data_IF_144639178669
#
_entry.id   IF_144639178669
#
_cell.length_a   1.000
_cell.length_b   1.000
_cell.length_c   1.000
_cell.angle_alpha   90.00
_cell.angle_beta   90.00
_cell.angle_gamma   90.00
#
_symmetry.space_group_name_H-M   'P 1'
#
loop_
_entity.id
_entity.type
_entity.pdbx_description
1 polymer ?
#
# COMPACT_ATOMS: atom_id res chain seq x y z
N UNK A 1 -5.58 -2.89 17.19
CA UNK A 1 -6.15 -2.13 18.14
C UNK A 1 -6.48 -1.35 18.77
N UNK A 2 -4.73 -1.64 19.81
CA UNK A 2 -4.54 -0.40 20.86
C UNK A 2 -4.46 1.34 20.12
N UNK A 3 -3.77 1.64 19.27
CA UNK A 3 -3.85 2.33 18.41
C UNK A 3 -5.16 3.05 18.11
N UNK A 4 -5.72 2.88 17.30
CA UNK A 4 -7.37 3.32 17.46
C UNK A 4 -8.25 3.45 18.48
N UNK A 5 -7.77 2.93 19.64
CA UNK A 5 -8.07 2.75 21.14
C UNK A 5 -7.83 4.56 21.44
N UNK A 6 -6.83 4.61 21.37
CA UNK A 6 -6.07 5.58 21.63
C UNK A 6 -6.41 7.19 21.25
N UNK A 7 -6.94 7.06 19.94
CA UNK A 7 -7.64 8.02 18.77
C UNK A 7 -8.66 8.31 19.22
N UNK A 8 -9.91 7.35 19.84
CA UNK A 8 -11.29 7.62 20.05
C UNK A 8 -11.23 7.88 21.89
N UNK A 9 -10.03 8.00 22.34
CA UNK A 9 -10.21 8.57 24.10
C UNK A 9 -9.77 10.00 23.95
N UNK A 10 -8.93 10.13 22.97
CA UNK A 10 -8.66 11.90 22.48
C UNK A 10 -9.83 12.07 22.15
N UNK A 11 -10.52 11.92 21.32
CA UNK A 11 -11.83 12.07 20.71
C UNK A 11 -12.63 12.27 22.08
N UNK A 12 -12.81 11.56 22.92
CA UNK A 12 -13.86 11.82 23.90
C UNK A 12 -13.48 12.85 25.30
N UNK A 13 -12.02 13.02 25.37
CA UNK A 13 -11.49 13.92 26.34
C UNK A 13 -11.58 15.10 25.97
N UNK A 14 -12.34 15.60 24.73
CA UNK A 14 -12.30 16.69 24.55
C UNK A 14 -13.54 17.70 25.10
N UNK A 15 -14.83 16.73 25.42
CA UNK A 15 -15.65 16.94 25.67
C UNK A 15 -16.55 17.32 27.27
N UNK A 16 -15.57 17.66 28.16
CA UNK A 16 -15.75 17.59 30.03
C UNK A 16 -15.53 18.67 30.17
N UNK A 17 -15.95 19.90 30.80
CA UNK A 17 -15.93 21.40 30.99
C UNK A 17 -14.86 20.87 32.16
N UNK A 18 -13.92 22.12 31.96
CA UNK A 18 -12.75 22.45 33.59
C UNK A 18 -13.28 23.09 34.85
N UNK A 19 -13.07 22.80 35.69
CA UNK A 19 -13.56 23.72 36.75
C UNK A 19 -12.94 24.97 36.96
N UNK A 20 -13.10 25.96 36.96
CA UNK A 20 -12.43 27.35 37.08
C UNK A 20 -11.61 27.75 38.76
N UNK A 21 -10.52 27.28 39.09
CA UNK A 21 -9.61 27.41 40.30
C UNK A 21 -8.97 28.85 39.45
N UNK A 22 -8.40 29.96 40.23
CA UNK A 22 -8.64 30.82 39.67
C UNK A 22 -7.09 31.29 38.56
N UNK A 23 -7.13 31.06 37.31
CA UNK A 23 -6.61 31.15 36.77
C UNK A 23 -5.37 32.09 36.69
N UNK A 24 -3.80 31.26 36.61
CA UNK A 24 -2.98 31.90 36.27
C UNK A 24 -2.51 33.02 35.08
N UNK A 25 -2.53 34.01 34.83
CA UNK A 25 -2.94 34.58 33.94
C UNK A 25 -1.79 36.10 33.70
N UNK A 26 -1.80 36.48 32.34
CA UNK A 26 -0.96 37.78 32.15
C UNK A 26 -0.95 37.98 31.29
N UNK A 27 -0.35 39.76 30.29
CA UNK A 27 -0.02 40.05 28.87
C UNK A 27 0.51 39.04 28.17
N UNK A 28 0.51 38.86 27.00
CA UNK A 28 1.41 38.19 26.20
C UNK A 28 2.13 39.61 25.55
N UNK A 29 3.66 39.93 25.77
CA UNK A 29 4.29 41.05 25.67
C UNK A 29 5.37 40.56 24.15
N UNK A 30 4.98 39.32 24.06
CA UNK A 30 5.85 39.36 22.78
C UNK A 30 5.57 37.91 21.93
N UNK A 31 5.30 37.78 20.76
CA UNK A 31 4.40 36.59 20.30
C UNK A 31 5.28 35.58 19.64
N UNK A 32 4.85 34.37 19.31
CA UNK A 32 5.67 33.17 18.79
C UNK A 32 6.10 34.01 17.21
N UNK A 33 7.16 33.37 16.28
CA UNK A 33 7.83 33.62 15.51
C UNK A 33 8.54 34.40 15.10
N UNK A 34 8.70 34.85 13.71
CA UNK A 34 9.79 35.55 13.05
C UNK A 34 9.36 37.35 13.56
N UNK A 35 10.42 38.09 14.45
CA UNK A 35 10.02 39.41 14.89
C UNK A 35 11.42 40.12 14.87
N UNK A 36 11.76 41.41 15.55
CA UNK A 36 12.78 42.12 15.66
C UNK A 36 12.78 42.10 17.05
N UNK A 37 14.37 41.22 17.18
CA UNK A 37 14.82 41.25 18.73
C UNK A 37 15.13 42.59 19.42
N UNK A 38 14.51 42.52 20.51
CA UNK A 38 14.23 44.24 21.20
C UNK A 38 16.07 44.37 21.47
N UNK A 39 16.56 43.42 22.15
CA UNK A 39 18.24 43.57 22.80
C UNK A 39 19.19 43.20 21.59
N UNK A 40 19.04 42.84 20.61
CA UNK A 40 19.62 42.60 19.56
C UNK A 40 19.47 43.19 17.99
N UNK A 41 18.72 44.14 18.16
CA UNK A 41 18.32 45.08 16.82
C UNK A 41 18.35 44.33 15.71
N UNK A 42 17.73 42.67 15.40
CA UNK A 42 18.03 42.30 14.52
C UNK A 42 16.36 40.85 14.69
N UNK A 43 16.39 40.48 13.22
CA UNK A 43 15.01 39.78 13.03
C UNK A 43 15.53 38.53 13.58
N UNK A 44 14.79 38.22 14.40
CA UNK A 44 15.35 36.51 15.29
C UNK A 44 13.27 36.08 15.24
N UNK A 45 13.93 34.17 15.47
CA UNK A 45 12.58 33.76 15.77
C UNK A 45 12.42 33.49 16.67
N UNK A 46 11.26 33.87 17.34
CA UNK A 46 11.63 33.68 19.23
C UNK A 46 10.29 32.35 18.94
N UNK A 47 10.66 31.73 19.51
CA UNK A 47 10.22 29.90 19.83
C UNK A 47 9.33 29.97 20.85
N UNK A 48 8.51 30.63 21.25
CA UNK A 48 7.66 30.93 22.48
C UNK A 48 6.96 32.35 22.52
N UNK A 49 6.23 32.34 23.65
CA UNK A 49 5.91 33.33 23.88
C UNK A 49 5.77 34.13 25.05
N UNK A 50 6.19 35.39 24.98
CA UNK A 50 6.73 35.96 26.29
C UNK A 50 5.18 36.76 27.12
N UNK A 51 5.08 36.59 28.52
CA UNK A 51 3.89 36.92 29.47
C UNK A 51 4.49 37.42 30.72
N UNK A 52 3.97 38.50 30.06
CA UNK A 52 4.27 40.04 31.62
C UNK A 52 3.32 40.29 32.37
N UNK A 53 3.24 41.61 32.88
CA UNK A 53 2.22 41.84 33.75
C UNK A 53 2.20 40.75 35.36
N UNK A 54 2.85 39.94 35.65
CA UNK A 54 2.92 39.21 36.38
C UNK A 54 4.28 39.36 37.64
N UNK A 55 3.68 39.09 38.47
CA UNK A 55 5.17 39.89 39.58
C UNK A 55 6.29 38.57 39.85
N UNK A 56 7.45 39.48 40.04
CA UNK A 56 8.16 38.44 40.13
C UNK A 56 8.01 37.34 41.62
N UNK A 57 8.49 36.23 41.72
CA UNK A 57 8.64 35.10 42.76
C UNK A 57 6.69 34.61 42.41
N UNK A 58 6.12 35.14 41.53
CA UNK A 58 4.84 34.14 41.35
C UNK A 58 4.96 32.86 40.86
N UNK A 59 4.43 31.86 41.96
CA UNK A 59 4.52 30.50 41.56
C UNK A 59 3.91 30.30 39.97
N UNK A 60 4.87 29.66 38.92
CA UNK A 60 4.24 28.96 37.50
C UNK A 60 3.75 27.63 37.84
N UNK A 61 2.48 27.73 37.45
CA UNK A 61 1.55 26.20 37.66
C UNK A 61 1.89 25.55 35.62
N UNK A 62 2.02 24.26 36.33
CA UNK A 62 2.48 22.97 35.08
C UNK A 62 1.47 22.91 34.16
N UNK A 63 1.67 23.66 32.91
CA UNK A 63 0.43 23.47 31.79
C UNK A 63 0.27 21.66 31.54
N UNK A 64 0.73 20.97 31.97
CA UNK A 64 0.47 19.61 31.23
C UNK A 64 0.70 18.76 32.75
N UNK A 65 0.24 17.74 32.75
CA UNK A 65 1.13 16.23 33.44
C UNK A 65 2.13 15.13 33.02
N UNK A 66 3.28 14.89 33.81
CA UNK A 66 4.07 14.92 32.55
C UNK A 66 5.91 14.92 33.76
N UNK A 67 6.67 14.25 33.37
CA UNK A 67 7.84 14.29 33.85
C UNK A 67 9.13 15.03 33.85
N UNK A 68 9.66 15.66 34.82
CA UNK A 68 10.61 17.34 34.45
C UNK A 68 11.70 16.42 33.28
N UNK A 69 11.66 16.74 32.27
CA UNK A 69 12.88 16.14 31.55
C UNK A 69 13.53 16.84 31.21
N UNK A 70 14.33 18.05 32.16
CA UNK A 70 14.94 19.09 31.96
C UNK A 70 14.92 20.09 33.45
N UNK A 71 15.77 20.37 34.19
CA UNK A 71 15.79 21.55 35.14
C UNK A 71 17.19 22.38 35.48
N UNK A 72 17.43 23.44 35.55
CA UNK A 72 18.68 24.12 35.21
C UNK A 72 18.82 25.06 34.07
N UNK A 73 20.16 26.12 34.26
CA UNK A 73 20.38 26.78 33.66
C UNK A 73 20.50 26.74 32.28
N UNK A 74 20.36 27.53 31.43
CA UNK A 74 20.39 27.69 29.86
C UNK A 74 20.91 28.94 29.28
N UNK A 75 22.12 28.98 28.70
CA UNK A 75 22.40 30.29 27.73
C UNK A 75 21.37 30.94 27.39
N UNK A 76 21.13 32.29 27.72
CA UNK A 76 19.96 32.93 26.75
C UNK A 76 18.87 33.10 27.63
N UNK A 77 18.12 31.49 28.06
CA UNK A 77 17.42 31.14 28.56
C UNK A 77 17.01 31.76 30.45
N UNK A 78 18.33 31.81 30.81
CA UNK A 78 18.18 31.65 32.11
C UNK A 78 17.71 30.45 32.60
N UNK A 79 17.24 30.78 33.88
CA UNK A 79 16.38 29.18 34.59
C UNK A 79 15.37 28.57 33.79
N UNK A 80 15.59 27.38 33.33
CA UNK A 80 15.01 27.09 32.42
C UNK A 80 14.02 25.60 33.06
N UNK A 81 12.88 25.32 32.94
CA UNK A 81 12.42 23.90 33.27
C UNK A 81 11.72 23.51 31.91
N UNK A 82 11.72 22.39 31.41
CA UNK A 82 10.95 21.72 30.57
C UNK A 82 10.15 20.46 30.73
N UNK A 83 8.77 19.92 31.17
CA UNK A 83 7.93 19.12 31.38
C UNK A 83 8.02 18.06 30.26
N UNK A 84 8.37 16.92 30.20
CA UNK A 84 7.91 15.98 29.06
C UNK A 84 6.36 15.43 29.73
N UNK A 85 5.14 16.01 28.91
CA UNK A 85 3.96 15.38 28.74
C UNK A 85 3.80 13.92 28.49
N UNK A 86 2.97 13.46 29.64
CA UNK A 86 2.60 12.17 29.23
C UNK A 86 1.45 11.76 28.13
N UNK A 87 0.80 12.83 28.00
CA UNK A 87 -0.22 12.74 26.85
C UNK A 87 0.52 12.24 25.34
N UNK A 88 1.00 13.39 25.32
CA UNK A 88 1.85 13.85 24.05
C UNK A 88 3.08 13.36 23.42
N UNK A 89 4.01 12.89 24.75
CA UNK A 89 5.10 12.80 24.96
C UNK A 89 6.10 14.00 24.50
N UNK A 90 5.61 15.56 23.79
CA UNK A 90 6.46 16.32 24.15
C UNK A 90 6.41 17.61 25.03
N UNK A 91 7.23 18.31 24.86
CA UNK A 91 7.70 19.13 26.05
C UNK A 91 6.96 20.44 25.75
N UNK A 92 6.65 20.65 27.34
CA UNK A 92 6.37 22.34 27.84
C UNK A 92 7.32 22.54 28.26
N UNK A 93 8.06 23.35 27.96
CA UNK A 93 9.22 24.99 28.89
C UNK A 93 9.30 25.76 28.97
N UNK A 94 9.66 25.94 30.14
CA UNK A 94 9.54 27.10 31.09
C UNK A 94 10.80 28.26 30.88
N UNK A 95 11.25 29.70 30.44
CA UNK A 95 12.43 29.90 30.36
C UNK A 95 12.39 31.63 31.38
N UNK A 96 13.27 31.92 31.90
CA UNK A 96 13.73 33.06 33.03
C UNK A 96 13.10 32.93 34.01
N UNK A 97 13.00 31.87 34.21
CA UNK A 97 12.23 31.53 36.18
C UNK A 97 13.43 31.88 36.88
N UNK A 98 12.79 32.43 38.18
CA UNK A 98 13.86 32.96 39.60
C UNK A 98 14.26 31.63 39.76
N UNK A 99 13.48 30.82 40.46
CA UNK A 99 13.51 29.47 41.39
C UNK A 99 13.00 27.97 40.55
N UNK A 100 13.68 27.20 39.86
CA UNK A 100 13.29 26.16 39.94
C UNK A 100 12.70 24.59 41.17
N UNK A 101 11.45 24.55 41.68
CA UNK A 101 11.41 24.07 42.44
C UNK A 101 11.62 22.42 42.23
N UNK A 102 11.56 21.62 40.71
CA UNK A 102 11.74 20.21 40.80
C UNK A 102 13.06 19.79 39.96
N UNK A 103 12.91 19.01 40.64
CA UNK A 103 14.61 18.37 39.53
C UNK A 103 14.33 17.14 38.55
N UNK A 104 15.11 17.08 37.57
CA UNK A 104 15.00 16.17 36.50
C UNK A 104 14.54 14.81 37.27
N UNK A 105 13.67 13.95 36.26
CA UNK A 105 12.85 13.32 36.70
C UNK A 105 11.67 12.90 37.67
N UNK A 106 11.35 14.28 38.22
CA UNK A 106 10.03 14.44 38.92
C UNK A 106 9.02 14.37 38.38
N UNK A 107 8.12 13.72 38.47
CA UNK A 107 6.61 13.60 38.38
C UNK A 107 5.78 15.14 38.64
N UNK A 108 5.15 15.77 37.80
CA UNK A 108 4.27 17.29 38.56
C UNK A 108 3.04 16.70 37.50
N UNK A 109 2.14 16.88 38.13
CA UNK A 109 0.89 17.28 37.71
C UNK A 109 0.29 18.77 37.42
N UNK A 110 -0.63 18.81 35.76
CA UNK A 110 -1.12 19.86 35.60
C UNK A 110 -1.68 20.76 36.81
N UNK A 111 -1.26 22.38 36.98
CA UNK A 111 -1.92 22.98 37.85
C UNK A 111 -0.58 23.25 38.89
N UNK A 112 0.42 21.88 39.52
CA UNK A 112 1.14 22.28 40.45
C UNK A 112 2.02 23.46 40.16
N UNK A 113 2.55 24.15 40.97
CA UNK A 113 3.67 24.94 40.84
C UNK A 113 4.95 24.05 40.55
N UNK A 114 6.18 24.07 39.59
CA UNK A 114 7.06 23.76 39.29
C UNK A 114 8.06 24.70 39.00
N UNK A 115 8.38 26.60 39.23
CA UNK A 115 8.70 27.26 38.85
C UNK A 115 8.19 28.61 39.91
N UNK A 116 9.30 29.71 39.78
CA UNK A 116 8.38 30.93 40.24
C UNK A 116 9.20 32.13 39.22
N UNK A 117 8.09 32.63 38.42
CA UNK A 117 8.32 33.99 37.74
C UNK A 117 9.41 34.75 38.23
N UNK A 118 10.60 35.10 37.16
CA UNK A 118 11.69 36.06 37.09
C UNK A 118 12.22 36.32 36.09
N UNK A 119 13.34 36.80 36.24
CA UNK A 119 14.09 37.74 34.79
C UNK A 119 15.25 37.10 34.65
N UNK A 120 15.99 36.09 34.78
CA UNK A 120 17.17 35.66 34.72
C UNK A 120 17.29 35.48 33.15
N UNK A 121 18.35 35.03 32.61
CA UNK A 121 18.97 35.14 31.58
C UNK A 121 18.78 36.42 30.72
N UNK A 122 18.50 36.43 29.13
CA UNK A 122 18.85 37.51 28.65
C UNK A 122 17.30 38.04 28.49
N UNK A 123 16.36 39.23 28.32
CA UNK A 123 15.00 39.75 28.56
C UNK A 123 15.61 41.00 29.30
N UNK A 124 13.96 41.46 28.85
CA UNK A 124 14.02 43.50 29.13
C UNK A 124 13.65 43.52 30.39
N UNK A 125 12.68 42.31 31.18
CA UNK A 125 12.40 42.76 32.99
C UNK A 125 12.13 41.40 33.05
N UNK A 126 10.64 41.69 33.91
CA UNK A 126 9.75 40.29 34.64
C UNK A 126 8.94 39.43 33.41
N UNK A 127 9.36 38.61 33.34
CA UNK A 127 8.04 37.83 32.20
C UNK A 127 8.72 36.61 32.58
N UNK A 128 7.41 35.88 31.49
CA UNK A 128 8.10 34.02 32.12
C UNK A 128 7.78 34.22 29.98
N UNK A 129 8.50 33.09 30.01
CA UNK A 129 9.30 32.74 28.25
C UNK A 129 8.67 31.20 28.20
N UNK A 130 7.56 30.86 27.22
CA UNK A 130 6.78 29.53 27.34
C UNK A 130 7.03 28.79 26.43
N UNK A 131 7.09 27.58 25.72
CA UNK A 131 7.49 27.00 24.61
C UNK A 131 6.85 26.06 24.05
N UNK A 132 6.37 25.23 23.74
CA UNK A 132 5.82 23.76 23.06
C UNK A 132 6.66 23.06 22.06
N UNK A 133 7.27 22.30 22.42
CA UNK A 133 8.77 21.55 21.57
C UNK A 133 8.61 20.40 21.32
N UNK A 134 8.37 19.96 20.31
CA UNK A 134 8.42 18.39 19.63
C UNK A 134 9.46 17.17 20.27
N UNK A 135 10.48 18.04 20.65
CA UNK A 135 11.66 17.20 21.03
C UNK A 135 12.25 18.61 22.19
N UNK A 136 12.83 17.68 23.15
CA UNK A 136 13.65 18.60 24.76
C UNK A 136 14.95 19.57 23.82
N UNK A 137 15.37 19.62 22.77
CA UNK A 137 16.68 20.08 22.04
C UNK A 137 16.56 19.95 20.60
N UNK A 138 16.70 21.16 19.91
CA UNK A 138 16.82 21.08 18.35
C UNK A 138 16.64 22.67 17.78
N UNK A 139 16.57 22.90 16.67
CA UNK A 139 16.42 23.73 15.83
C UNK A 139 15.03 24.50 16.24
N UNK A 140 15.03 25.44 16.74
CA UNK A 140 14.13 26.14 17.07
C UNK A 140 12.42 26.61 16.22
N UNK A 141 13.03 26.58 14.82
CA UNK A 141 11.92 26.92 13.75
C UNK A 141 10.86 25.82 13.79
N UNK A 142 11.80 24.54 13.71
CA UNK A 142 11.53 22.99 13.15
C UNK A 142 10.59 22.64 14.45
N UNK A 143 11.33 22.22 15.08
CA UNK A 143 10.81 22.08 16.86
C UNK A 143 10.20 23.05 17.86
N UNK A 144 9.78 23.82 17.36
CA UNK A 144 8.68 24.50 18.21
C UNK A 144 7.16 24.69 17.32
N UNK A 145 6.13 24.84 18.37
CA UNK A 145 4.96 25.14 17.61
C UNK A 145 4.27 26.71 18.99
N UNK A 146 3.53 27.37 18.07
CA UNK A 146 2.98 28.38 18.91
C UNK A 146 2.11 27.93 19.94
N UNK A 147 2.59 28.38 21.06
CA UNK A 147 2.01 28.13 22.30
C UNK A 147 1.09 28.82 22.80
N UNK A 148 0.55 29.88 22.00
CA UNK A 148 -0.57 31.00 22.55
C UNK A 148 -1.96 30.29 22.60
N UNK A 149 -2.35 29.79 21.78
CA UNK A 149 -3.52 29.15 21.64
C UNK A 149 -3.90 27.80 23.13
N UNK A 150 -2.50 27.39 23.19
CA UNK A 150 -2.25 26.27 24.07
C UNK A 150 -2.50 26.70 25.32
N UNK A 151 -1.81 27.83 25.95
CA UNK A 151 -1.40 28.71 27.09
C UNK A 151 -2.79 29.31 27.71
N UNK A 152 -3.64 29.97 26.67
CA UNK A 152 -4.17 30.59 26.74
C UNK A 152 -5.64 29.81 27.17
N UNK A 153 -5.94 28.24 26.95
CA UNK A 153 -7.05 27.45 27.09
C UNK A 153 -6.34 26.81 29.07
N UNK A 154 -5.61 27.41 29.37
CA UNK A 154 -5.04 26.54 30.73
C UNK A 154 -4.95 28.09 31.84
N UNK A 155 -4.53 29.04 31.33
CA UNK A 155 -4.24 30.41 31.25
C UNK A 155 -5.06 31.71 30.99
N UNK A 156 -4.95 32.63 32.43
CA UNK A 156 -6.34 33.51 31.70
C UNK A 156 -5.09 34.54 30.68
N UNK A 157 -4.71 34.61 29.55
CA UNK A 157 -3.97 35.41 28.68
C UNK A 157 -4.98 37.09 28.09
N UNK A 158 -4.19 38.29 28.46
CA UNK A 158 -4.59 38.77 27.88
C UNK A 158 -3.84 39.84 26.54
N UNK A 159 -3.72 40.56 25.99
CA UNK A 159 -3.14 41.15 24.50
C UNK A 159 -2.90 40.29 23.51
N UNK A 160 -3.73 39.33 23.56
CA UNK A 160 -3.38 38.56 22.12
C UNK A 160 -4.74 38.83 21.78
N UNK A 161 -5.04 38.66 20.08
CA UNK A 161 -5.81 38.47 19.39
C UNK A 161 -6.57 37.62 18.73
N UNK A 162 -5.89 36.36 19.05
CA UNK A 162 -6.53 34.75 19.11
C UNK A 162 -6.23 34.52 17.71
N UNK A 163 -5.71 35.20 16.97
CA UNK A 163 -5.14 34.92 15.25
C UNK A 163 -4.20 33.90 15.43
N UNK A 164 -3.47 33.72 16.18
CA UNK A 164 -1.62 32.19 16.53
C UNK A 164 -2.51 31.19 16.44
N UNK A 165 -1.80 30.16 15.65
CA UNK A 165 -1.87 28.60 15.39
C UNK A 165 -3.26 28.13 16.20
N UNK A 166 -3.56 26.85 15.77
CA UNK A 166 -3.90 25.76 16.90
C UNK A 166 -3.74 24.99 17.77
N UNK A 167 -4.38 25.01 19.31
CA UNK A 167 -4.25 23.87 20.09
C UNK A 167 -4.25 22.94 19.75
N UNK A 168 -4.48 22.52 18.55
CA UNK A 168 -4.82 21.47 18.51
C UNK A 168 -3.38 20.46 17.72
N UNK A 169 -2.66 21.80 17.08
CA UNK A 169 -0.90 21.45 16.33
C UNK A 169 -0.39 20.45 17.78
N UNK A 170 -0.70 21.16 18.93
CA UNK A 170 0.22 20.54 20.16
C UNK A 170 -0.14 19.25 20.26
N UNK A 171 -1.05 18.53 20.39
CA UNK A 171 -1.73 17.38 20.26
C UNK A 171 -1.69 16.45 19.18
N UNK A 172 -1.30 16.36 18.16
CA UNK A 172 -1.40 15.71 16.74
C UNK A 172 0.10 15.17 17.23
N UNK A 173 0.17 14.06 17.33
CA UNK A 173 1.69 12.86 17.70
C UNK A 173 2.06 12.87 15.93
N UNK A 174 3.25 12.97 15.99
CA UNK A 174 4.22 12.82 14.75
C UNK A 174 4.49 11.55 14.47
N UNK A 175 3.83 10.97 13.23
CA UNK A 175 3.38 9.51 12.91
C UNK A 175 3.99 9.38 11.42
N UNK A 176 4.82 8.37 11.33
CA UNK A 176 5.07 8.08 10.11
C UNK A 176 5.07 6.16 9.73
N UNK A 177 4.48 6.34 8.18
CA UNK A 177 4.04 5.16 7.91
C UNK A 177 4.93 4.93 6.38
N UNK A 178 5.77 3.68 6.76
CA UNK A 178 6.73 3.26 5.29
C UNK A 178 5.64 2.23 4.73
N UNK A 179 5.16 1.89 3.71
CA UNK A 179 4.54 0.99 3.11
C UNK A 179 5.36 0.56 2.08
N UNK A 180 6.76 1.02 1.78
CA UNK A 180 7.36 0.00 0.70
C UNK A 180 7.94 -0.89 0.80
N UNK A 181 8.18 -1.80 1.97
CA UNK A 181 8.26 -3.07 2.29
C UNK A 181 6.84 -3.75 1.38
N UNK A 182 6.17 -3.57 1.94
CA UNK A 182 4.76 -4.39 1.32
C UNK A 182 4.58 -4.03 0.07
N UNK A 183 5.29 -3.24 -0.92
CA UNK A 183 5.12 -3.24 -2.23
C UNK A 183 6.41 -3.76 -2.71
N UNK A 184 7.02 -4.73 -1.85
CA UNK A 184 8.16 -5.90 -2.05
C UNK A 184 7.99 -7.29 -2.06
N UNK A 185 6.85 -7.48 -2.73
CA UNK A 185 6.45 -9.29 -1.68
C UNK A 185 6.72 -10.00 -3.52
N UNK A 186 6.98 -9.40 -4.44
CA UNK A 186 7.71 -10.27 -5.40
C UNK A 186 8.19 -11.73 -5.76
N UNK A 187 9.21 -11.82 -4.90
CA UNK A 187 10.04 -12.58 -4.76
C UNK A 187 9.26 -13.61 -4.47
N UNK A 188 8.65 -13.90 -3.47
CA UNK A 188 8.01 -14.94 -2.90
C UNK A 188 6.84 -15.68 -3.66
N UNK A 189 6.12 -14.05 -4.27
CA UNK A 189 4.66 -14.52 -5.11
C UNK A 189 5.46 -15.31 -6.76
N UNK A 190 5.95 -14.57 -6.84
CA UNK A 190 7.42 -14.97 -8.04
C UNK A 190 7.75 -16.23 -8.01
N UNK A 191 8.02 -17.05 -6.93
CA UNK A 191 8.02 -17.95 -6.33
C UNK A 191 7.63 -19.02 -6.26
N UNK A 192 6.49 -18.95 -5.60
CA UNK A 192 4.93 -19.70 -5.35
C UNK A 192 4.75 -20.30 -6.78
N UNK A 193 4.57 -19.13 -7.44
CA UNK A 193 4.18 -19.21 -8.98
C UNK A 193 5.20 -19.53 -9.94
N UNK A 194 6.15 -19.98 -10.03
CA UNK A 194 7.00 -21.17 -10.42
C UNK A 194 6.94 -22.18 -9.94
N UNK A 195 6.97 -22.27 -8.85
CA UNK A 195 7.26 -23.64 -8.10
C UNK A 195 5.95 -24.64 -8.81
N UNK A 196 4.62 -23.69 -8.37
CA UNK A 196 3.12 -24.37 -8.98
C UNK A 196 3.11 -24.61 -10.79
N UNK A 197 3.52 -23.90 -11.15
CA UNK A 197 3.88 -24.18 -12.53
C UNK A 197 5.05 -25.46 -13.03
N UNK A 198 6.07 -25.62 -11.93
CA UNK A 198 7.07 -26.80 -11.94
C UNK A 198 6.25 -28.14 -11.86
N UNK A 199 5.77 -27.87 -10.84
CA UNK A 199 5.11 -29.13 -9.90
C UNK A 199 3.72 -29.60 -11.33
N UNK A 200 3.34 -28.99 -11.92
CA UNK A 200 2.07 -29.10 -12.79
C UNK A 200 2.86 -29.53 -14.24
N UNK A 201 4.05 -29.14 -14.85
CA UNK A 201 4.77 -29.42 -15.84
C UNK A 201 5.69 -30.87 -15.43
N UNK A 202 5.36 -31.21 -14.37
CA UNK A 202 5.69 -32.38 -13.52
C UNK A 202 4.54 -33.21 -13.70
N UNK A 203 3.67 -32.81 -12.92
CA UNK A 203 1.80 -34.25 -13.38
C UNK A 203 1.24 -33.92 -15.01
N UNK A 204 1.87 -33.28 -15.65
CA UNK A 204 1.37 -33.24 -16.76
C UNK A 204 2.71 -34.38 -18.00
N UNK A 205 3.44 -34.62 -17.16
CA UNK A 205 4.69 -35.39 -17.77
C UNK A 205 4.51 -36.79 -17.56
N UNK A 206 4.12 -36.71 -16.29
CA UNK A 206 3.60 -38.07 -15.91
C UNK A 206 2.37 -38.59 -16.53
N UNK A 207 1.41 -38.02 -16.65
CA UNK A 207 0.11 -38.23 -17.41
C UNK A 207 0.63 -38.71 -19.00
N UNK A 208 1.69 -37.52 -19.36
CA UNK A 208 2.34 -38.02 -21.00
C UNK A 208 2.50 -39.23 -20.44
N UNK A 209 3.34 -39.76 -19.81
CA UNK A 209 3.85 -41.33 -19.72
C UNK A 209 2.68 -42.35 -20.01
N UNK A 210 1.99 -41.99 -19.18
CA UNK A 210 0.71 -43.37 -18.80
C UNK A 210 -0.17 -43.19 -19.84
N UNK A 211 -0.70 -42.18 -20.82
CA UNK A 211 -0.96 -41.68 -21.69
C UNK A 211 -1.53 -42.90 -22.77
N UNK A 212 -0.46 -42.69 -23.32
CA UNK A 212 -0.08 -43.59 -24.65
C UNK A 212 -0.72 -44.64 -24.52
N UNK A 213 -0.60 -45.94 -23.25
CA UNK A 213 -0.72 -46.98 -23.38
C UNK A 213 -2.28 -47.35 -23.47
N UNK A 214 -3.27 -46.05 -23.30
CA UNK A 214 -4.51 -46.02 -23.18
C UNK A 214 -5.01 -45.54 -24.72
N UNK A 215 -4.49 -44.66 -25.40
CA UNK A 215 -4.29 -44.43 -26.85
C UNK A 215 -4.13 -45.75 -27.83
N UNK A 216 -3.12 -46.60 -27.17
CA UNK A 216 -2.60 -47.62 -27.74
C UNK A 216 -3.79 -48.99 -27.97
N UNK A 217 -4.43 -49.38 -26.56
CA UNK A 217 -5.21 -49.97 -26.30
C UNK A 217 -6.40 -49.41 -27.06
N UNK A 218 -7.29 -48.26 -27.22
CA UNK A 218 -8.44 -47.85 -27.84
C UNK A 218 -7.93 -48.10 -29.33
N UNK A 219 -6.81 -48.04 -30.08
CA UNK A 219 -6.48 -47.90 -31.43
C UNK A 219 -6.46 -49.93 -31.59
N UNK A 220 -5.86 -50.54 -30.49
CA UNK A 220 -6.15 -51.94 -30.67
C UNK A 220 -7.08 -52.58 -30.64
N UNK A 221 -8.39 -51.93 -30.04
CA UNK A 221 -9.59 -52.26 -29.80
C UNK A 221 -10.61 -52.05 -31.43
N UNK A 222 -9.92 -50.83 -31.64
CA UNK A 222 -10.69 -50.17 -33.03
C UNK A 222 -10.52 -50.94 -34.20
N UNK A 223 -9.00 -50.76 -34.15
CA UNK A 223 -8.41 -52.39 -35.18
C UNK A 223 -9.19 -53.60 -34.72
N UNK A 224 -9.38 -54.41 -33.98
CA UNK A 224 -10.34 -55.88 -33.23
C UNK A 224 -11.39 -55.85 -33.90
N UNK A 225 -12.03 -54.26 -33.85
CA UNK A 225 -13.72 -54.16 -34.48
C UNK A 225 -13.47 -53.96 -35.79
N UNK A 226 -12.89 -54.13 -36.53
CA UNK A 226 -12.24 -53.52 -38.09
C UNK A 226 -12.61 -55.07 -38.64
N UNK A 227 -11.56 -55.79 -37.90
CA UNK A 227 -11.14 -57.41 -38.12
C UNK A 227 -12.58 -58.14 -38.36
N UNK A 228 -13.36 -57.72 -36.91
CA UNK A 228 -14.29 -58.32 -36.94
C UNK A 228 -15.76 -58.22 -37.66
N UNK A 229 -15.50 -56.97 -38.16
CA UNK A 229 -16.33 -56.75 -39.36
C UNK A 229 -16.50 -57.43 -40.89
N UNK A 230 -14.85 -57.36 -41.02
CA UNK A 230 -14.65 -58.51 -42.02
C UNK A 230 -15.12 -59.88 -41.80
N UNK A 231 -15.06 -60.26 -40.33
CA UNK A 231 -14.96 -61.61 -40.33
C UNK A 231 -16.53 -61.83 -40.34
N UNK A 232 -17.48 -61.32 -40.02
CA UNK A 232 -19.11 -61.58 -40.09
C UNK A 232 -19.24 -61.00 -41.51
N UNK A 233 -18.20 -61.01 -42.54
CA UNK A 233 -18.34 -60.85 -43.78
C UNK A 233 -19.10 -59.45 -44.43
N UNK A 234 -18.90 -58.02 -43.49
CA UNK A 234 -19.40 -56.81 -43.69
C UNK A 234 -18.67 -56.53 -44.64
N UNK A 235 -19.04 -55.47 -45.79
CA UNK A 235 -17.82 -54.86 -47.03
C UNK A 235 -17.15 -53.81 -45.88
N UNK A 236 -16.23 -53.71 -45.84
CA UNK A 236 -14.87 -52.38 -44.82
C UNK A 236 -14.59 -51.87 -46.62
N UNK A 237 -14.59 -50.57 -46.55
CA UNK A 237 -14.17 -49.86 -47.81
C UNK A 237 -12.57 -49.74 -47.59
N UNK A 238 -11.83 -50.04 -48.70
CA UNK A 238 -10.18 -49.26 -48.67
C UNK A 238 -10.22 -47.89 -48.15
N UNK A 239 -11.08 -47.05 -48.50
CA UNK A 239 -10.93 -45.59 -47.90
C UNK A 239 -11.64 -45.53 -46.24
N UNK A 240 -12.60 -46.37 -46.20
CA UNK A 240 -12.43 -46.31 -44.04
C UNK A 240 -11.05 -47.15 -43.49
N UNK A 241 -10.50 -48.07 -44.28
CA UNK A 241 -9.13 -48.22 -43.79
C UNK A 241 -7.83 -47.19 -43.65
N UNK A 242 -8.41 -46.88 -44.98
CA UNK A 242 -6.96 -45.30 -45.28
C UNK A 242 -7.30 -44.65 -44.41
N UNK A 243 -8.85 -43.88 -44.23
CA UNK A 243 -8.93 -42.72 -42.89
C UNK A 243 -8.48 -42.73 -41.51
N UNK A 244 -9.13 -44.48 -41.18
CA UNK A 244 -8.29 -45.04 -39.60
C UNK A 244 -6.99 -44.75 -39.71
N UNK A 245 -6.16 -44.96 -40.68
CA UNK A 245 -4.44 -45.43 -40.31
C UNK A 245 -4.40 -43.97 -40.59
N UNK A 246 -4.44 -42.66 -41.20
CA UNK A 246 -4.46 -41.34 -41.04
C UNK A 246 -4.66 -40.76 -39.90
N UNK A 247 -6.11 -41.41 -39.36
CA UNK A 247 -6.42 -40.45 -37.96
C UNK A 247 -5.09 -41.18 -36.89
N UNK A 248 -4.83 -42.33 -36.74
CA UNK A 248 -4.55 -43.42 -36.08
C UNK A 248 -2.75 -42.25 -35.68
N UNK A 249 -2.25 -42.25 -37.14
CA UNK A 249 -0.76 -41.69 -37.27
C UNK A 249 -1.40 -39.81 -36.76
N UNK A 250 -1.76 -39.01 -36.82
CA UNK A 250 -2.20 -38.13 -36.40
C UNK A 250 -2.59 -37.85 -34.82
N UNK A 251 -3.46 -38.70 -34.61
CA UNK A 251 -3.60 -38.66 -33.39
C UNK A 251 -2.14 -39.37 -32.40
N UNK A 252 -1.61 -40.05 -32.44
CA UNK A 252 -0.23 -40.38 -32.04
C UNK A 252 0.34 -39.23 -32.00
N UNK A 253 1.13 -38.57 -33.37
CA UNK A 253 2.06 -37.52 -33.37
C UNK A 253 0.97 -36.44 -32.50
N UNK A 254 0.16 -36.17 -32.62
CA UNK A 254 -0.48 -35.01 -32.03
C UNK A 254 -0.66 -35.24 -30.39
N UNK A 255 -0.49 -36.21 -30.02
CA UNK A 255 -0.08 -36.61 -28.39
C UNK A 255 1.34 -36.60 -27.95
N UNK A 256 2.56 -37.21 -28.79
CA UNK A 256 3.95 -37.39 -28.91
C UNK A 256 4.07 -35.81 -28.77
N UNK A 257 3.58 -34.83 -29.63
CA UNK A 257 3.54 -33.22 -29.95
C UNK A 257 3.45 -32.71 -28.72
N UNK A 258 2.51 -32.88 -28.03
CA UNK A 258 1.45 -32.04 -27.54
C UNK A 258 2.33 -31.08 -26.39
N UNK A 259 2.69 -31.60 -25.33
CA UNK A 259 4.08 -30.91 -24.48
C UNK A 259 4.45 -30.20 -25.25
N UNK A 260 5.32 -30.34 -26.15
CA UNK A 260 5.91 -29.46 -27.14
C UNK A 260 5.37 -28.74 -28.04
N UNK A 261 4.50 -28.46 -28.38
CA UNK A 261 3.36 -27.73 -28.89
C UNK A 261 2.87 -26.42 -28.01
N UNK A 262 2.62 -27.04 -26.56
CA UNK A 262 1.93 -26.30 -25.42
C UNK A 262 3.29 -25.06 -24.63
N UNK A 263 3.98 -25.81 -24.75
CA UNK A 263 5.65 -25.25 -24.12
C UNK A 263 6.22 -24.84 -25.09
N UNK A 264 6.05 -24.87 -26.49
CA UNK A 264 7.50 -24.26 -27.46
C UNK A 264 6.66 -23.39 -28.12
N UNK A 265 5.43 -24.00 -28.49
CA UNK A 265 4.81 -23.07 -29.79
C UNK A 265 3.43 -22.00 -28.91
N UNK A 266 2.07 -22.64 -28.00
CA UNK A 266 1.58 -22.46 -27.57
C UNK A 266 1.99 -20.62 -26.46
N UNK A 267 2.35 -21.06 -25.57
CA UNK A 267 2.66 -20.41 -24.60
C UNK A 267 3.38 -18.98 -25.01
N UNK A 268 4.67 -19.57 -25.72
CA UNK A 268 5.67 -18.08 -26.02
C UNK A 268 4.87 -17.30 -27.37
N UNK A 269 3.52 -18.45 -28.31
CA UNK A 269 3.28 -17.59 -28.75
C UNK A 269 2.16 -16.60 -28.61
N UNK A 270 1.52 -16.43 -27.60
CA UNK A 270 0.73 -16.15 -26.84
C UNK A 270 1.47 -15.09 -25.93
N UNK A 271 2.24 -15.44 -25.61
CA UNK A 271 3.27 -14.12 -24.22
C UNK A 271 3.41 -13.34 -25.88
N UNK A 272 4.24 -13.61 -26.59
CA UNK A 272 4.80 -12.85 -28.17
C UNK A 272 3.77 -12.05 -28.17
N UNK A 273 2.58 -12.39 -28.93
CA UNK A 273 1.01 -11.50 -29.53
C UNK A 273 0.47 -10.66 -28.04
N UNK A 274 0.42 -10.88 -27.16
CA UNK A 274 0.34 -9.63 -26.05
C UNK A 274 1.22 -9.03 -25.78
N UNK A 275 2.75 -9.27 -26.17
CA UNK A 275 3.48 -8.13 -25.87
C UNK A 275 4.00 -7.00 -27.12
N UNK A 276 3.89 -7.74 -28.45
CA UNK A 276 3.44 -7.41 -29.52
C UNK A 276 2.19 -5.65 -29.90
N UNK A 277 1.46 -6.30 -29.16
CA UNK A 277 0.42 -5.37 -29.46
C UNK A 277 0.06 -4.57 -28.43
N UNK A 278 0.96 -4.85 -27.43
CA UNK A 278 1.41 -3.58 -25.91
C UNK A 278 2.45 -2.75 -26.52
N UNK A 279 3.21 -3.16 -27.55
CA UNK A 279 4.34 -2.04 -28.10
C UNK A 279 5.87 -2.56 -27.52
N UNK A 280 6.18 -3.64 -26.67
CA UNK A 280 7.03 -4.22 -26.01
C UNK A 280 7.27 -5.29 -27.00
N UNK A 281 8.93 -5.57 -26.27
CA UNK A 281 9.74 -6.82 -26.67
C UNK A 281 9.47 -7.41 -25.51
N UNK A 282 8.42 -8.28 -24.77
CA UNK A 282 8.47 -9.12 -23.71
C UNK A 282 9.27 -10.66 -23.49
N UNK A 283 10.64 -10.64 -22.73
CA UNK A 283 11.27 -11.44 -22.74
C UNK A 283 9.88 -12.23 -21.47
N UNK A 284 9.96 -13.85 -21.72
CA UNK A 284 9.15 -15.21 -20.89
C UNK A 284 9.18 -14.52 -19.48
N UNK A 285 9.98 -14.47 -18.82
CA UNK A 285 10.49 -13.34 -17.90
C UNK A 285 9.53 -12.60 -17.27
N UNK A 286 9.02 -11.45 -18.11
CA UNK A 286 8.61 -10.10 -17.83
C UNK A 286 7.22 -9.97 -17.35
N UNK A 287 6.21 -10.85 -17.50
CA UNK A 287 4.87 -11.27 -17.69
C UNK A 287 4.58 -11.91 -15.99
N UNK A 288 5.42 -12.73 -15.56
CA UNK A 288 5.98 -12.84 -14.06
C UNK A 288 6.62 -12.19 -13.45
N UNK A 289 6.61 -11.17 -13.81
CA UNK A 289 7.91 -9.70 -12.73
C UNK A 289 7.05 -9.09 -12.00
N UNK A 290 5.61 -9.88 -11.69
CA UNK A 290 5.00 -8.81 -11.16
C UNK A 290 5.77 -7.50 -10.19
N UNK A 291 7.10 -7.83 -9.93
CA UNK A 291 7.83 -6.84 -9.10
C UNK A 291 7.68 -5.61 -10.02
N UNK A 292 8.14 -5.38 -11.29
CA UNK A 292 7.80 -4.28 -11.97
C UNK A 292 6.28 -3.76 -11.77
N UNK A 293 5.39 -4.42 -11.84
CA UNK A 293 4.27 -3.62 -11.35
C UNK A 293 4.00 -2.56 -10.08
N UNK A 294 4.59 -3.93 -9.29
CA UNK A 294 4.82 -2.97 -7.82
C UNK A 294 5.66 -1.49 -7.77
N UNK A 295 7.09 -1.76 -8.12
CA UNK A 295 8.07 -0.30 -8.68
C UNK A 295 7.67 0.29 -9.68
N UNK A 296 6.68 0.24 -10.60
CA UNK A 296 6.17 0.91 -11.62
C UNK A 296 5.23 1.63 -10.81
N UNK A 297 4.46 0.98 -10.00
CA UNK A 297 3.30 1.94 -9.16
C UNK A 297 3.86 2.60 -7.72
N UNK A 298 4.80 2.03 -7.64
CA UNK A 298 5.72 2.68 -6.07
C UNK A 298 6.31 4.27 -6.69
N UNK A 299 6.99 3.61 -7.89
CA UNK A 299 7.46 5.42 -8.85
C UNK A 299 6.81 6.32 -8.68
N UNK A 300 5.34 6.15 -9.56
CA UNK A 300 4.71 7.00 -9.77
C UNK A 300 4.13 7.29 -8.21
N UNK A 301 3.76 7.44 -7.23
CA UNK A 301 3.10 7.19 -5.72
C UNK A 301 4.20 8.27 -4.86
N UNK A 302 5.87 7.89 -5.31
CA UNK A 302 6.39 8.43 -5.19
C UNK A 302 6.49 8.52 -3.22
N UNK A 303 6.52 10.12 -3.15
CA UNK A 303 6.56 10.31 -1.30
C UNK A 303 5.04 9.65 -0.40
N UNK A 304 4.02 9.19 -1.57
CA UNK A 304 2.72 9.08 -0.84
C UNK A 304 2.89 7.86 -0.43
N UNK A 305 3.93 6.93 -1.00
CA UNK A 305 4.05 5.69 -0.32
C UNK A 305 4.42 5.42 1.04
N UNK A 306 5.17 6.78 1.77
CA UNK A 306 5.62 7.52 3.19
C UNK A 306 4.55 8.58 3.50
N UNK A 307 3.11 8.06 3.84
CA UNK A 307 2.58 8.93 4.58
C UNK A 307 3.24 9.64 6.21
N UNK A 308 3.51 11.01 6.36
CA UNK A 308 3.73 11.33 7.32
C UNK A 308 2.78 12.57 8.43
N UNK A 309 2.51 12.57 9.40
CA UNK A 309 2.08 13.35 10.06
C UNK A 309 2.63 13.90 10.62
N UNK A 310 2.81 15.25 10.39
CA UNK A 310 4.15 16.22 11.04
C UNK A 310 3.08 17.26 12.71
N UNK A 311 2.39 16.30 13.25
CA UNK A 311 1.68 17.42 13.97
C UNK A 311 1.15 18.54 14.26
N UNK A 312 0.71 18.80 12.84
CA UNK A 312 -0.54 19.65 12.43
C UNK A 312 -1.69 19.34 11.68
N UNK A 313 -2.73 19.88 12.82
CA UNK A 313 -4.32 19.39 12.28
C UNK A 313 -4.38 19.56 10.63
N UNK A 314 -4.25 20.00 10.33
CA UNK A 314 -4.33 20.61 8.78
C UNK A 314 -3.76 19.30 8.25
N UNK A 315 -3.12 18.68 8.14
CA UNK A 315 -2.20 17.25 7.76
C UNK A 315 -3.35 15.97 7.97
N UNK A 316 -4.15 15.66 9.31
CA UNK A 316 -4.88 14.70 9.90
C UNK A 316 -5.54 14.46 8.52
N UNK A 317 -6.23 15.09 7.90
CA UNK A 317 -7.07 14.10 6.89
C UNK A 317 -6.35 14.01 5.33
N UNK A 318 -4.97 14.75 5.03
CA UNK A 318 -4.10 14.62 3.99
C UNK A 318 -4.00 13.10 4.26
N UNK A 319 -3.32 13.03 5.39
CA UNK A 319 -2.79 11.95 6.67
C UNK A 319 -3.43 10.51 6.20
N UNK A 320 -5.04 10.31 6.33
CA UNK A 320 -5.36 9.67 6.07
C UNK A 320 -6.07 9.26 5.31
N UNK A 321 -6.20 10.03 4.18
CA UNK A 321 -6.49 10.02 3.11
C UNK A 321 -5.78 9.24 1.94
N UNK A 322 -3.93 9.47 2.44
CA UNK A 322 -2.83 8.72 1.80
C UNK A 322 -2.96 7.50 2.07
N UNK A 323 -2.97 6.98 3.45
CA UNK A 323 -2.80 5.93 3.89
C UNK A 323 -3.99 5.06 3.59
N UNK A 324 -4.86 5.29 3.29
CA UNK A 324 -6.19 5.31 2.70
C UNK A 324 -5.75 4.30 1.35
N UNK A 325 -5.46 5.48 0.22
CA UNK A 325 -5.28 5.12 -1.67
C UNK A 325 -3.88 4.44 -1.57
N UNK A 326 -2.92 4.44 -0.93
CA UNK A 326 -2.09 3.24 -0.28
C UNK A 326 -2.13 1.87 -0.18
N UNK A 327 -3.32 1.58 0.86
CA UNK A 327 -3.42 0.38 1.16
C UNK A 327 -4.33 -0.18 -0.32
N UNK A 328 -5.09 0.47 -0.68
CA UNK A 328 -6.41 0.46 -1.66
C UNK A 328 -5.65 0.05 -2.91
N UNK A 329 -4.53 0.36 -3.24
CA UNK A 329 -3.08 0.26 -4.21
C UNK A 329 -2.68 -0.32 -3.96
N UNK A 330 -2.43 -1.07 -2.74
CA UNK A 330 -1.48 -2.39 -2.75
C UNK A 330 -2.23 -3.47 -2.70
N UNK A 331 -3.67 -3.46 -2.69
CA UNK A 331 -4.56 -4.65 -2.80
C UNK A 331 -4.75 -4.91 -4.29
N UNK A 332 -5.22 -3.51 -4.17
CA UNK A 332 -5.54 -3.72 -6.52
C UNK A 332 -4.51 -4.36 -7.12
N UNK A 333 -2.85 -3.95 -6.84
CA UNK A 333 -1.34 -4.62 -7.28
C UNK A 333 -1.76 -6.12 -6.84
N UNK A 334 -1.54 -6.50 -5.94
CA UNK A 334 -1.89 -7.99 -4.81
C UNK A 334 -3.51 -8.46 -6.11
N UNK A 335 -4.19 -8.07 -5.94
CA UNK A 335 -5.53 -8.88 -6.35
C UNK A 335 -5.44 -9.04 -7.77
N UNK A 336 -4.59 -8.09 -8.69
CA UNK A 336 -4.26 -8.13 -10.10
C UNK A 336 -3.55 -9.18 -10.21
N UNK A 337 -1.91 -9.00 -9.86
CA UNK A 337 -1.35 -10.21 -10.16
C UNK A 337 -1.21 -11.64 -9.89
N UNK A 338 -2.44 -12.05 -8.56
CA UNK A 338 -3.21 -13.32 -8.01
C UNK A 338 -3.85 -13.70 -9.12
N UNK A 339 -4.65 -12.44 -9.96
CA UNK A 339 -5.53 -13.41 -11.16
C UNK A 339 -5.23 -13.84 -12.05
N UNK A 340 -3.96 -12.34 -12.86
CA UNK A 340 -3.13 -12.89 -14.02
C UNK A 340 -2.38 -14.19 -13.59
N UNK A 341 -2.07 -14.92 -12.25
CA UNK A 341 -1.45 -16.13 -11.90
C UNK A 341 -2.71 -17.32 -12.16
N UNK A 342 -3.64 -17.04 -12.17
CA UNK A 342 -4.80 -18.01 -11.66
C UNK A 342 -5.24 -18.39 -13.25
N UNK A 343 -5.43 -17.46 -14.11
CA UNK A 343 -5.56 -17.41 -15.52
C UNK A 343 -4.48 -18.24 -16.39
N UNK A 344 -3.24 -17.88 -16.10
CA UNK A 344 -2.07 -19.00 -16.61
C UNK A 344 -2.48 -20.55 -15.85
N UNK A 345 -2.13 -20.17 -14.42
CA UNK A 345 -2.75 -22.12 -13.92
C UNK A 345 -3.97 -22.17 -14.22
N UNK A 346 -5.05 -21.79 -14.30
CA UNK A 346 -6.20 -22.67 -15.64
C UNK A 346 -5.25 -23.21 -16.46
N UNK A 347 -5.51 -22.37 -17.63
CA UNK A 347 -4.45 -22.59 -18.99
C UNK A 347 -3.83 -23.83 -18.78
N UNK A 348 -2.86 -23.55 -18.13
CA UNK A 348 -2.05 -25.14 -17.97
C UNK A 348 -3.01 -26.40 -17.05
N UNK A 349 -4.20 -26.35 -16.38
CA UNK A 349 -4.51 -27.32 -15.54
C UNK A 349 -5.62 -27.67 -17.07
N UNK A 350 -6.13 -26.96 -17.69
CA UNK A 350 -7.14 -27.42 -18.81
C UNK A 350 -6.25 -27.76 -20.25
N UNK A 351 -4.88 -27.46 -20.14
CA UNK A 351 -4.01 -28.08 -21.20
C UNK A 351 -3.72 -29.53 -21.04
N UNK A 352 -3.52 -30.02 -19.71
CA UNK A 352 -3.25 -31.34 -19.05
C UNK A 352 -4.58 -32.09 -19.12
N UNK A 353 -5.87 -31.56 -18.85
CA UNK A 353 -6.68 -32.12 -19.28
C UNK A 353 -7.40 -32.38 -20.89
N UNK A 354 -6.76 -31.44 -21.56
CA UNK A 354 -7.02 -31.82 -22.72
C UNK A 354 -6.51 -32.71 -23.34
N UNK A 355 -5.18 -32.90 -23.25
CA UNK A 355 -4.54 -34.28 -23.90
C UNK A 355 -5.99 -35.51 -23.85
N UNK A 356 -6.24 -35.84 -22.47
CA UNK A 356 -7.46 -36.75 -22.37
C UNK A 356 -8.18 -36.81 -23.79
N UNK A 357 -8.70 -35.64 -24.24
CA UNK A 357 -9.65 -35.63 -25.51
C UNK A 357 -8.77 -36.35 -26.73
N UNK A 358 -7.75 -36.75 -26.72
CA UNK A 358 -7.10 -37.32 -27.69
C UNK A 358 -7.80 -38.71 -27.66
N UNK A 359 -7.39 -39.61 -26.38
CA UNK A 359 -8.20 -41.31 -26.46
C UNK A 359 -9.43 -41.02 -27.07
N UNK A 360 -10.26 -40.20 -26.03
CA UNK A 360 -11.70 -40.48 -26.51
C UNK A 360 -11.95 -40.01 -27.54
N UNK A 361 -11.67 -39.45 -28.34
CA UNK A 361 -12.31 -39.47 -29.91
C UNK A 361 -12.12 -40.44 -30.58
N UNK A 362 -12.23 -41.75 -30.15
CA UNK A 362 -12.00 -43.23 -30.66
C UNK A 362 -13.13 -43.80 -29.85
N UNK A 363 -13.59 -43.57 -29.03
CA UNK A 363 -15.19 -44.20 -28.38
C UNK A 363 -15.87 -43.63 -28.47
N UNK A 364 -16.80 -44.84 -29.23
CA UNK A 364 -18.00 -44.53 -30.28
C UNK A 364 -18.86 -43.61 -29.44
N UNK A 365 -19.54 -42.38 -29.77
CA UNK A 365 -20.49 -41.87 -29.04
C UNK A 365 -19.65 -40.39 -28.21
N UNK A 366 -18.28 -40.31 -27.70
CA UNK A 366 -17.89 -40.03 -27.05
C UNK A 366 -16.69 -38.57 -27.74
N UNK A 367 -16.94 -38.35 -29.32
CA UNK A 367 -16.30 -37.53 -30.08
C UNK A 367 -16.74 -36.10 -29.72
N UNK A 368 -17.70 -35.96 -29.83
CA UNK A 368 -17.99 -34.62 -29.14
C UNK A 368 -18.41 -34.48 -27.58
N UNK A 369 -17.70 -35.05 -26.90
CA UNK A 369 -17.01 -34.47 -25.89
C UNK A 369 -15.19 -34.28 -26.05
N UNK A 370 -14.81 -35.09 -26.78
CA UNK A 370 -13.48 -35.10 -27.12
C UNK A 370 -13.11 -33.58 -28.05
N UNK A 371 -13.92 -33.76 -28.81
CA UNK A 371 -14.12 -32.14 -29.51
C UNK A 371 -14.40 -31.27 -28.31
N UNK A 372 -15.33 -30.91 -27.40
CA UNK A 372 -15.63 -29.85 -26.32
C UNK A 372 -14.12 -29.69 -25.47
N UNK A 373 -13.65 -31.14 -25.35
CA UNK A 373 -12.08 -30.77 -24.06
C UNK A 373 -11.02 -30.15 -25.16
N UNK A 374 -11.05 -30.25 -26.45
CA UNK A 374 -10.19 -29.22 -27.18
C UNK A 374 -10.35 -28.01 -27.43
N UNK A 375 -11.54 -28.16 -27.60
CA UNK A 375 -12.35 -26.48 -27.72
C UNK A 375 -11.88 -25.66 -26.86
N UNK A 376 -12.04 -26.28 -25.10
CA UNK A 376 -12.02 -25.88 -24.33
C UNK A 376 -10.20 -25.01 -23.89
N UNK A 377 -9.40 -25.92 -24.69
CA UNK A 377 -8.12 -25.41 -24.80
C UNK A 377 -8.14 -24.06 -25.62
N UNK A 378 -8.67 -24.05 -26.89
CA UNK A 378 -8.78 -22.80 -27.83
C UNK A 378 -9.74 -21.70 -26.66
N UNK A 379 -10.09 -21.76 -26.14
CA UNK A 379 -10.99 -20.42 -25.15
C UNK A 379 -9.85 -19.67 -24.54
N UNK A 380 -9.47 -20.97 -23.75
CA UNK A 380 -9.05 -20.32 -22.78
C UNK A 380 -7.74 -20.12 -23.39
N UNK A 381 -6.79 -20.37 -24.18
CA UNK A 381 -5.87 -19.45 -24.48
C UNK A 381 -5.89 -18.36 -25.39
N UNK A 382 -7.34 -18.16 -25.94
CA UNK A 382 -7.84 -16.61 -26.22
C UNK A 382 -7.63 -15.54 -25.06
N UNK A 383 -8.32 -16.41 -24.07
CA UNK A 383 -8.36 -16.05 -22.85
C UNK A 383 -7.25 -15.00 -22.24
N UNK A 384 -5.77 -16.11 -22.23
CA UNK A 384 -4.60 -15.83 -21.94
C UNK A 384 -4.38 -14.58 -22.57
N UNK A 385 -4.60 -14.93 -24.03
CA UNK A 385 -3.61 -13.93 -24.86
C UNK A 385 -4.41 -12.37 -24.71
N UNK A 386 -5.98 -12.46 -24.47
CA UNK A 386 -6.50 -11.37 -24.04
C UNK A 386 -5.72 -10.46 -22.55
N UNK A 387 -5.90 -11.87 -21.71
CA UNK A 387 -5.30 -11.40 -20.28
C UNK A 387 -3.69 -10.48 -20.38
N UNK A 388 -2.97 -11.47 -21.46
CA UNK A 388 -1.20 -10.76 -21.50
C UNK A 388 -1.70 -9.45 -22.18
N UNK A 389 -2.22 -9.40 -23.25
CA UNK A 389 -2.40 -7.70 -23.76
C UNK A 389 -3.11 -6.60 -23.00
N UNK A 390 -4.15 -6.65 -22.08
CA UNK A 390 -4.75 -6.33 -21.28
C UNK A 390 -3.70 -5.71 -20.21
N UNK A 391 -2.74 -6.36 -19.88
CA UNK A 391 -1.93 -5.86 -18.56
C UNK A 391 -0.84 -5.55 -18.85
N UNK A 392 -0.09 -6.07 -20.25
CA UNK A 392 0.76 -6.00 -21.12
C UNK A 392 0.36 -3.63 -21.40
N UNK A 393 -0.74 -3.51 -21.83
CA UNK A 393 -1.45 -2.14 -21.88
C UNK A 393 -2.11 -1.25 -20.92
N UNK A 394 -2.28 -1.95 -19.58
CA UNK A 394 -1.74 -1.51 -17.93
C UNK A 394 -0.45 -1.30 -17.91
N UNK A 395 0.43 -1.99 -17.66
CA UNK A 395 2.02 -1.50 -17.89
C UNK A 395 2.49 -0.23 -18.75
N UNK A 396 1.85 -0.34 -19.98
CA UNK A 396 2.40 0.61 -20.83
C UNK A 396 2.19 1.69 -20.26
N UNK A 397 0.60 2.04 -19.73
CA UNK A 397 0.05 3.43 -19.47
C UNK A 397 0.53 3.77 -17.58
N UNK A 398 0.80 2.74 -17.18
CA UNK A 398 1.21 3.03 -15.43
C UNK A 398 2.68 3.81 -15.69
N UNK A 399 3.74 3.19 -16.90
CA UNK A 399 4.87 3.33 -17.14
C UNK A 399 5.03 5.27 -17.63
N UNK A 400 4.18 5.28 -18.57
CA UNK A 400 3.60 6.51 -18.83
C UNK A 400 3.34 8.01 -18.11
N UNK A 401 2.67 7.82 -16.67
CA UNK A 401 2.00 8.11 -15.88
C UNK A 401 3.33 8.88 -15.03
N UNK A 402 3.24 10.39 -15.10
CA UNK A 402 3.92 11.29 -14.30
C UNK A 402 4.25 10.51 -12.99
N UNK A 403 5.18 10.87 -12.04
CA UNK A 403 5.28 10.79 -10.78
C UNK A 403 4.08 11.90 -10.34
N UNK A 404 3.38 11.60 -8.98
CA UNK A 404 2.44 12.16 -8.31
C UNK A 404 3.19 12.87 -7.16
N UNK A 405 3.09 14.41 -7.64
CA UNK A 405 3.95 15.35 -5.99
C UNK A 405 3.15 15.08 -4.90
N UNK A 406 3.80 15.23 -4.03
CA UNK A 406 3.66 14.99 -2.40
C UNK A 406 2.27 15.81 -1.92
N UNK A 407 2.06 16.56 -2.34
CA UNK A 407 0.78 17.44 -2.25
C UNK A 407 0.01 17.32 -3.12
N UNK A 408 -0.48 16.55 -3.60
CA UNK A 408 -1.10 16.25 -4.82
C UNK A 408 -2.09 15.30 -4.56
N UNK A 409 -2.62 14.96 -3.28
CA UNK A 409 -4.17 13.98 -3.25
C UNK A 409 -5.01 13.87 -4.15
N UNK A 410 -5.52 14.85 -5.12
CA UNK A 410 -6.54 14.87 -6.39
C UNK A 410 -5.76 13.94 -7.21
N UNK A 411 -4.81 14.48 -7.40
CA UNK A 411 -3.73 13.11 -8.83
C UNK A 411 -3.45 11.59 -8.37
N UNK A 412 -3.55 11.66 -6.60
CA UNK A 412 -3.76 10.09 -6.10
C UNK A 412 -4.39 9.63 -6.23
N UNK A 413 -5.77 10.59 -5.83
CA UNK A 413 -7.47 9.94 -6.05
C UNK A 413 -7.43 9.08 -7.63
N UNK A 414 -6.78 10.18 -8.39
CA UNK A 414 -7.21 10.13 -9.74
C UNK A 414 -6.47 9.16 -10.22
N UNK A 415 -5.36 8.59 -9.94
CA UNK A 415 -4.34 7.82 -10.01
C UNK A 415 -5.35 6.25 -9.74
N UNK A 416 -5.25 6.30 -8.54
CA UNK A 416 -6.45 5.08 -7.94
C UNK A 416 -7.34 4.98 -7.97
N UNK A 417 -7.86 5.80 -8.86
CA UNK A 417 -9.38 5.70 -9.56
C UNK A 417 -9.46 4.75 -10.74
N UNK A 418 -8.34 5.53 -11.38
CA UNK A 418 -7.81 5.14 -13.15
C UNK A 418 -7.50 3.47 -13.07
N UNK A 419 -6.29 2.92 -12.10
CA UNK A 419 -6.29 2.18 -11.81
C UNK A 419 -6.93 1.10 -11.48
N UNK A 420 -7.90 1.40 -10.40
CA UNK A 420 -8.96 0.18 -10.13
C UNK A 420 -9.95 0.10 -11.27
N UNK A 421 -10.20 0.91 -12.06
CA UNK A 421 -11.23 0.76 -13.20
C UNK A 421 -10.58 0.36 -14.00
N UNK A 422 -9.59 0.41 -14.56
CA UNK A 422 -8.81 -0.53 -15.70
C UNK A 422 -8.61 -1.54 -14.97
N UNK A 423 -8.27 -2.31 -13.59
CA UNK A 423 -8.41 -3.40 -13.33
C UNK A 423 -9.71 -4.07 -13.32
N UNK A 424 -10.78 -3.54 -12.72
CA UNK A 424 -12.02 -4.09 -12.86
C UNK A 424 -12.38 -4.55 -14.00
N UNK A 425 -12.22 -3.53 -15.53
CA UNK A 425 -12.30 -3.90 -16.76
C UNK A 425 -11.74 -5.31 -17.42
N UNK A 426 -10.31 -5.40 -16.77
CA UNK A 426 -9.78 -6.16 -16.88
C UNK A 426 -9.93 -7.58 -16.79
N UNK A 427 -10.86 -7.77 -15.68
CA UNK A 427 -11.28 -8.71 -14.67
C UNK A 427 -13.26 -9.09 -15.16
N UNK A 428 -13.88 -8.23 -15.54
CA UNK A 428 -15.47 -8.17 -16.49
C UNK A 428 -15.20 -8.47 -17.46
N UNK A 429 -14.74 -7.90 -18.68
CA UNK A 429 -14.84 -7.98 -20.00
C UNK A 429 -14.13 -9.48 -20.47
N UNK A 430 -13.61 -10.00 -20.17
CA UNK A 430 -12.86 -11.30 -20.50
C UNK A 430 -13.99 -12.47 -19.68
N UNK A 431 -15.27 -12.29 -19.12
CA UNK A 431 -15.98 -13.11 -18.93
C UNK A 431 -16.79 -12.95 -20.03
N UNK A 432 -17.23 -11.95 -20.75
CA UNK A 432 -17.97 -11.85 -21.88
C UNK A 432 -17.60 -11.89 -23.03
N UNK A 433 -16.44 -12.33 -23.68
CA UNK A 433 -15.32 -12.54 -24.24
C UNK A 433 -15.28 -13.93 -24.78
N UNK A 434 -15.15 -13.97 -23.08
CA UNK A 434 -14.73 -15.94 -23.19
C UNK A 434 -16.35 -16.75 -23.69
N UNK A 435 -17.08 -16.64 -22.57
CA UNK A 435 -18.74 -16.72 -23.30
C UNK A 435 -19.21 -16.24 -24.98
N UNK A 436 -18.73 -15.63 -25.33
CA UNK A 436 -18.97 -15.24 -26.50
C UNK A 436 -18.02 -15.87 -27.41
N UNK A 437 -16.94 -16.41 -27.09
CA UNK A 437 -16.11 -17.43 -28.08
C UNK A 437 -16.85 -18.97 -27.86
N UNK A 438 -16.99 -18.96 -27.11
CA UNK A 438 -17.92 -20.14 -26.22
C UNK A 438 -19.00 -20.54 -26.84
N UNK A 439 -20.05 -19.64 -27.29
CA UNK A 439 -21.02 -19.31 -28.47
C UNK A 439 -20.87 -19.72 -30.29
N UNK A 440 -18.97 -19.01 -30.33
CA UNK A 440 -19.10 -19.72 -31.51
C UNK A 440 -18.39 -20.48 -31.97
N UNK A 441 -17.79 -21.30 -31.16
CA UNK A 441 -16.66 -22.99 -31.32
C UNK A 441 -18.38 -23.69 -30.96
N UNK A 442 -19.61 -23.56 -30.07
CA UNK A 442 -20.14 -24.64 -29.77
C UNK A 442 -21.25 -24.22 -31.12
#
# INVERSE_FOLDING_TARGET
>A
MKKIVLLCMIFLGVLLPFSTADAFGGVVTSPYGWRFHPVYGTQRFHAGIDIGDIPKGTPIPSLVTGTVAFSGSVSGYGNYIAVKDDATGRYVAFAHCDTLLFGVGTRVNEGQAIATVGSTGIGTGVHIHVELRKELWGNHVENTVDPTSFVASKWSLTGWDGTSGSIYDFFVPNISIDYSEYFAPSEELMKVTKDLLTTLSAAFGKLQEVMPYLLYALIIIDLAWLMCKVSVGMVVSMDEVITRFFRYCFYIMAFQSWELFVREVFIPFFEQVGSTYAGRTFEEADFLKFDKLFTSVTNIIGDHIKPTLDGQVAQILPFIVDNVLVIILLIGCLALSFWVMVKLVIFYLICIFGILGIPLAFIPGAESHAKNMLGSVMVHAIDLILTCFLFGLLMNEIEHFSPIPADSISSMLLFTGTFLVCSYFMGSDLRSASKMFERILN
#
